data_IF_760139053836
#
_entry.id   IF_760139053836
#
_cell.length_a   1.000
_cell.length_b   1.000
_cell.length_c   1.000
_cell.angle_alpha   90.00
_cell.angle_beta   90.00
_cell.angle_gamma   90.00
#
_symmetry.space_group_name_H-M   'P 1'
#
loop_
_entity.id
_entity.type
_entity.pdbx_description
1 polymer ?
#
# COMPACT_ATOMS: atom_id res chain seq x y z
N UNK A 1 -12.90 9.93 -8.88
CA UNK A 1 -12.34 11.31 -8.69
C UNK A 1 -11.63 10.56 -7.28
N UNK A 2 -9.90 11.14 -7.70
CA UNK A 2 -9.15 10.02 -6.79
C UNK A 2 -9.14 11.62 -5.57
N UNK A 3 -9.70 11.19 -4.02
CA UNK A 3 -10.01 11.90 -2.84
C UNK A 3 -8.44 11.80 -2.26
N UNK A 4 -7.23 11.93 -2.61
CA UNK A 4 -6.32 12.40 -1.83
C UNK A 4 -7.11 13.39 -0.79
N UNK A 5 -6.84 12.91 0.48
CA UNK A 5 -7.94 13.80 1.65
C UNK A 5 -7.30 14.79 1.75
N UNK A 6 -8.24 15.66 1.19
CA UNK A 6 -8.02 16.92 0.76
C UNK A 6 -8.83 17.72 2.38
N UNK A 7 -8.60 17.55 3.41
CA UNK A 7 -9.45 18.25 4.45
C UNK A 7 -7.83 18.18 5.58
N UNK A 8 -7.42 19.24 6.42
CA UNK A 8 -6.29 19.62 6.93
C UNK A 8 -5.92 18.42 7.79
N UNK A 9 -4.31 18.13 7.95
CA UNK A 9 -4.17 17.33 8.26
C UNK A 9 -4.48 17.33 10.06
N UNK A 10 -5.52 16.75 10.43
CA UNK A 10 -5.86 16.29 11.66
C UNK A 10 -4.58 14.77 11.81
N UNK A 11 -3.98 15.07 12.50
CA UNK A 11 -2.55 14.97 13.56
C UNK A 11 -2.62 13.36 13.69
N UNK A 12 -3.93 12.60 12.90
CA UNK A 12 -3.57 10.86 13.06
C UNK A 12 -2.43 10.74 12.11
N UNK A 13 -1.23 9.94 12.76
CA UNK A 13 -0.67 9.59 11.79
C UNK A 13 -1.30 7.93 11.45
N UNK A 14 -0.81 7.80 10.15
CA UNK A 14 -1.50 6.55 9.16
C UNK A 14 -1.35 5.10 10.40
N UNK A 15 -0.43 5.10 11.24
CA UNK A 15 -0.13 3.84 12.12
C UNK A 15 -1.73 4.12 12.89
N UNK A 16 -2.43 4.94 13.05
CA UNK A 16 -3.78 5.04 13.81
C UNK A 16 -4.97 4.73 13.00
N UNK A 17 -4.81 4.66 11.75
CA UNK A 17 -5.97 4.45 11.14
C UNK A 17 -5.82 2.65 10.45
N UNK A 18 -4.55 2.07 10.58
CA UNK A 18 -4.63 0.99 10.53
C UNK A 18 -4.22 -0.23 11.71
N UNK A 19 -5.05 -1.45 11.29
CA UNK A 19 -4.53 -2.16 12.81
C UNK A 19 -3.39 -3.63 12.77
N UNK A 20 -2.38 -2.52 12.10
CA UNK A 20 -1.08 -3.18 12.23
C UNK A 20 0.08 -2.10 12.39
N UNK A 21 1.19 -3.25 13.07
CA UNK A 21 2.61 -2.17 13.78
C UNK A 21 3.68 -1.95 12.36
N UNK A 22 4.58 -0.95 12.33
CA UNK A 22 5.55 -0.93 11.33
C UNK A 22 6.08 -2.67 10.97
N UNK A 23 6.29 -2.75 12.21
CA UNK A 23 7.12 -3.90 12.52
C UNK A 23 6.26 -5.23 11.85
N UNK A 24 5.15 -5.42 11.42
CA UNK A 24 4.35 -6.40 11.22
C UNK A 24 4.43 -5.70 9.35
N UNK A 25 4.32 -4.80 9.37
CA UNK A 25 4.45 -4.58 7.83
C UNK A 25 6.02 -4.61 7.16
N UNK A 26 6.63 -4.51 7.77
CA UNK A 26 7.97 -4.58 7.33
C UNK A 26 8.34 -5.78 7.14
N UNK A 27 7.85 -7.39 8.18
CA UNK A 27 7.95 -8.39 8.48
C UNK A 27 6.86 -8.82 7.09
N UNK A 28 5.93 -8.62 6.52
CA UNK A 28 4.67 -8.69 5.94
C UNK A 28 5.77 -8.42 4.53
N UNK A 29 6.04 -7.16 4.18
CA UNK A 29 6.90 -6.99 2.69
C UNK A 29 8.22 -8.08 2.66
N UNK A 30 8.80 -8.12 3.53
CA UNK A 30 10.27 -8.49 3.65
C UNK A 30 10.16 -10.01 3.31
N UNK A 31 8.98 -10.65 3.46
CA UNK A 31 8.78 -12.25 2.94
C UNK A 31 8.52 -12.01 1.87
N UNK A 32 8.22 -10.93 0.92
CA UNK A 32 7.78 -10.91 -0.19
C UNK A 32 8.48 -10.32 -1.11
N UNK A 33 9.99 -9.72 -0.70
CA UNK A 33 10.79 -9.45 -1.83
C UNK A 33 11.09 -10.37 -2.90
N UNK A 34 11.45 -9.61 -4.04
CA UNK A 34 12.19 -10.34 -5.21
C UNK A 34 13.10 -10.81 -4.96
N UNK A 35 13.80 -11.44 -5.65
CA UNK A 35 15.44 -11.79 -6.21
C UNK A 35 16.30 -10.30 -6.65
N UNK A 36 17.17 -9.47 -5.21
CA UNK A 36 18.15 -8.68 -5.24
C UNK A 36 17.13 -7.37 -4.46
N UNK A 37 16.12 -7.38 -3.88
CA UNK A 37 15.01 -6.79 -3.39
C UNK A 37 16.35 -6.41 -1.79
N UNK A 38 16.22 -5.39 -0.96
CA UNK A 38 16.89 -5.30 0.67
C UNK A 38 16.29 -4.76 1.01
N UNK A 39 16.25 -4.23 2.29
CA UNK A 39 15.96 -2.79 2.87
C UNK A 39 17.05 -2.13 2.63
N UNK A 40 18.48 -1.71 2.25
CA UNK A 40 19.06 -1.44 1.92
C UNK A 40 19.28 -1.00 0.20
N UNK A 41 18.43 -1.61 0.06
CA UNK A 41 18.20 -0.75 -1.48
C UNK A 41 16.38 -0.07 -1.68
N UNK A 42 15.82 0.23 -0.15
CA UNK A 42 14.57 0.92 -0.15
C UNK A 42 13.93 1.61 -0.96
N UNK A 43 15.08 2.39 -1.68
CA UNK A 43 14.44 3.68 -2.49
C UNK A 43 14.64 2.79 -3.98
N UNK A 44 15.19 1.95 -4.14
CA UNK A 44 14.95 1.07 -5.51
C UNK A 44 13.26 0.26 -6.39
N UNK A 45 12.74 0.07 -4.95
CA UNK A 45 11.47 -0.43 -4.67
C UNK A 45 10.23 -0.01 -4.13
N UNK A 46 9.17 -0.11 -4.28
CA UNK A 46 7.80 0.82 -3.72
C UNK A 46 6.97 -0.71 -2.92
N UNK A 47 6.33 0.41 -2.12
CA UNK A 47 5.09 -0.58 -1.41
C UNK A 47 4.10 -0.64 -2.63
N UNK A 48 3.74 -1.38 -3.22
CA UNK A 48 2.59 -1.56 -4.08
C UNK A 48 1.29 -1.91 -3.89
N UNK A 49 -0.13 -1.02 -4.16
CA UNK A 49 -1.41 -1.80 -3.67
C UNK A 49 -1.71 -2.92 -5.07
N UNK A 50 -2.00 -4.26 -4.23
CA UNK A 50 -2.13 -5.35 -5.76
C UNK A 50 -3.31 -4.73 -6.04
N UNK A 51 -4.39 -4.50 -5.30
CA UNK A 51 -5.33 -3.99 -5.48
C UNK A 51 -5.59 -2.53 -5.74
N UNK A 52 -5.53 -1.51 -7.05
CA UNK A 52 -5.20 -0.37 -6.89
C UNK A 52 -6.10 0.16 -6.12
N UNK A 53 -5.57 1.46 -5.00
CA UNK A 53 -6.37 2.04 -4.40
C UNK A 53 -7.59 2.85 -5.06
N UNK A 54 -7.76 2.69 -6.23
CA UNK A 54 -8.73 3.53 -7.18
C UNK A 54 -9.90 2.58 -7.57
N UNK A 55 -9.76 1.22 -7.05
CA UNK A 55 -10.35 0.34 -7.32
C UNK A 55 -11.42 -0.10 -6.00
N UNK A 56 -11.22 0.96 -4.93
CA UNK A 56 -12.38 0.74 -3.61
C UNK A 56 -13.20 2.21 -3.64
N UNK A 57 -13.87 2.04 -3.35
CA UNK A 57 -14.68 3.29 -2.47
C UNK A 57 -14.53 3.86 -1.55
N UNK A 58 -14.50 4.65 -0.94
CA UNK A 58 -14.30 4.96 0.62
C UNK A 58 -13.84 6.67 0.65
N UNK A 59 -14.49 7.43 1.75
CA UNK A 59 -14.45 8.58 1.91
C UNK A 59 -13.87 9.37 3.20
N UNK A 60 -13.84 7.95 4.25
CA UNK A 60 -13.02 8.34 5.47
C UNK A 60 -12.13 6.96 6.03
N UNK A 61 -11.34 7.28 6.64
CA UNK A 61 -10.41 5.69 7.48
C UNK A 61 -11.15 4.88 7.70
N UNK A 62 -12.01 4.83 8.37
CA UNK A 62 -12.76 4.11 8.67
C UNK A 62 -13.63 3.08 8.20
N UNK A 63 -13.95 3.46 6.86
CA UNK A 63 -14.65 2.55 5.59
C UNK A 63 -14.01 1.75 5.48
N UNK A 64 -14.99 0.42 4.98
CA UNK A 64 -14.31 -0.98 4.84
C UNK A 64 -13.57 -1.17 3.79
N UNK A 65 -13.85 -0.52 2.53
CA UNK A 65 -12.69 -0.59 1.64
C UNK A 65 -11.22 0.72 1.82
N UNK A 66 -11.45 1.64 2.65
CA UNK A 66 -9.78 2.34 3.15
C UNK A 66 -9.35 0.88 3.70
N UNK A 67 -9.67 0.05 4.88
CA UNK A 67 -9.10 -0.92 5.54
C UNK A 67 -8.80 -2.25 4.31
N UNK A 68 -9.63 -2.37 3.74
CA UNK A 68 -9.26 -3.41 2.20
C UNK A 68 -8.05 -2.44 1.83
N UNK A 69 -8.24 -1.90 1.46
CA UNK A 69 -7.20 -1.00 0.64
C UNK A 69 -5.40 -0.96 1.13
N UNK A 70 -6.00 -0.76 2.23
CA UNK A 70 -4.59 -0.81 3.56
C UNK A 70 -4.24 -2.15 4.03
N UNK A 71 -4.74 -3.07 3.71
CA UNK A 71 -4.74 -3.80 4.54
C UNK A 71 -3.45 -4.78 4.18
N UNK A 72 -2.42 -5.57 4.89
CA UNK A 72 -1.46 -6.28 4.84
C UNK A 72 -1.52 -7.05 3.60
N UNK A 73 -2.61 -7.85 3.32
CA UNK A 73 -2.56 -8.80 2.31
C UNK A 73 -3.14 -8.35 1.00
N UNK A 74 -3.09 -6.88 0.92
CA UNK A 74 -3.54 -5.90 -0.22
C UNK A 74 -2.11 -4.91 -0.39
N UNK A 75 -1.09 -5.20 0.07
CA UNK A 75 0.15 -4.43 -0.14
C UNK A 75 1.61 -5.85 -0.28
N UNK A 76 2.66 -4.85 -1.05
CA UNK A 76 3.69 -5.94 -1.50
C UNK A 76 4.60 -4.67 -1.67
N UNK A 77 6.11 -5.21 -1.76
CA UNK A 77 6.88 -5.26 -2.58
C UNK A 77 6.67 -4.97 -3.72
N UNK A 78 7.10 -4.12 -4.64
CA UNK A 78 7.58 -4.35 -6.36
C UNK A 78 8.97 -3.30 -6.40
N UNK A 79 9.53 -3.36 -7.52
CA UNK A 79 10.23 -2.50 -8.24
C UNK A 79 10.04 -1.15 -8.85
N UNK A 80 10.25 -0.44 -8.83
CA UNK A 80 9.69 1.02 -8.91
C UNK A 80 9.41 1.45 -10.48
N UNK A 81 9.98 0.76 -11.17
CA UNK A 81 10.16 0.37 -12.23
C UNK A 81 8.84 -0.35 -13.03
N UNK A 82 8.70 -1.31 -11.83
CA UNK A 82 7.36 -2.60 -12.80
C UNK A 82 6.16 -1.66 -12.08
N UNK A 83 6.55 -0.63 -10.72
CA UNK A 83 5.27 -0.38 -10.15
C UNK A 83 5.17 0.71 -11.12
N UNK A 84 5.59 1.43 -11.54
CA UNK A 84 5.25 2.81 -12.67
C UNK A 84 4.77 2.58 -13.78
N UNK A 85 5.02 0.67 -14.37
CA UNK A 85 4.71 0.49 -15.56
C UNK A 85 3.08 -0.26 -15.23
N UNK A 86 2.92 -0.75 -13.65
CA UNK A 86 1.70 -1.10 -13.63
C UNK A 86 0.25 -0.50 -13.57
N UNK A 87 1.11 1.06 -13.93
CA UNK A 87 0.06 2.23 -13.71
C UNK A 87 -1.66 1.74 -13.11
N UNK A 88 -1.46 1.47 -11.93
CA UNK A 88 -2.95 1.48 -11.33
C UNK A 88 -3.54 -0.15 -12.27
N UNK A 89 -2.85 -0.53 -12.58
CA UNK A 89 -3.76 -1.39 -13.17
C UNK A 89 -3.99 -3.01 -12.23
N UNK A 90 -4.53 -3.73 -12.32
CA UNK A 90 -4.91 -5.13 -11.64
C UNK A 90 -4.23 -6.28 -12.61
N UNK A 91 -2.99 -7.07 -12.07
CA UNK A 91 -2.20 -7.87 -12.61
C UNK A 91 -2.35 -9.13 -12.48
N UNK A 92 -2.63 -9.52 -11.42
CA UNK A 92 -3.52 -10.42 -10.54
C UNK A 92 -4.84 -11.15 -10.44
N UNK A 93 -4.95 -12.21 -10.95
CA UNK A 93 -6.31 -12.86 -9.92
C UNK A 93 -6.32 -13.37 -9.14
N UNK A 94 -7.34 -12.58 -8.42
CA UNK A 94 -7.17 -13.40 -6.64
C UNK A 94 -8.33 -14.24 -6.66
#
# INVERSE_FOLDING_TARGET
MNASLASGKTGRSWRALVSYSVADLMAHLERQFLPGMTWANRDRWHIDHIVPVSSFEFTTPDCPGFKAAWALSNLRPLWATDNIRKSAKRTHLI
#
